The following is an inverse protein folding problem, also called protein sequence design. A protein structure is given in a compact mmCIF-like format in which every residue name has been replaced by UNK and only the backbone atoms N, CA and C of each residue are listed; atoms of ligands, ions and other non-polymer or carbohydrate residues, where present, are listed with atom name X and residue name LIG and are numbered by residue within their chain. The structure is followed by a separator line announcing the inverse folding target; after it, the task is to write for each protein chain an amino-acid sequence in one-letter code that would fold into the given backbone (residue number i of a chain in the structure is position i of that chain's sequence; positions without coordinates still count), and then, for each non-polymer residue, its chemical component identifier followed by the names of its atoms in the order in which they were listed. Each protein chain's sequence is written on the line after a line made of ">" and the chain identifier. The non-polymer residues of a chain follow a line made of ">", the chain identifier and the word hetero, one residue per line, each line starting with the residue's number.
data_IF_297155365427
#
_entry.id   IF_297155365427
#
_cell.length_a   1.000
_cell.length_b   1.000
_cell.length_c   1.000
_cell.angle_alpha   90.00
_cell.angle_beta   90.00
_cell.angle_gamma   90.00
#
_symmetry.space_group_name_H-M   'P 1'
#
loop_
_entity.id
_entity.type
_entity.pdbx_description
1 polymer ?
#
# COMPACT_ATOMS: atom_id res chain seq x y z
N UNK A 1 -18.54 12.67 3.32
CA UNK A 1 -18.03 12.60 2.26
C UNK A 1 -16.87 11.88 1.77
N UNK A 2 -16.96 10.81 1.06
CA UNK A 2 -15.93 9.79 1.04
C UNK A 2 -14.75 10.44 0.18
N UNK A 3 -13.03 10.65 1.51
CA UNK A 3 -11.96 10.85 1.10
C UNK A 3 -11.87 10.43 -0.58
N UNK A 4 -11.05 11.19 -1.28
CA UNK A 4 -10.40 10.74 -2.62
C UNK A 4 -9.53 9.71 -2.45
N UNK A 5 -9.69 8.43 -3.32
CA UNK A 5 -8.58 7.53 -2.16
C UNK A 5 -7.52 8.02 -3.52
N UNK A 6 -6.12 7.72 -3.19
CA UNK A 6 -4.91 8.38 -4.08
C UNK A 6 -4.30 6.86 -3.94
N UNK A 7 -3.96 6.80 -5.56
CA UNK A 7 -3.61 5.53 -5.91
C UNK A 7 -2.23 5.41 -6.97
N UNK A 8 -1.30 5.01 -6.88
CA UNK A 8 0.49 4.92 -7.30
C UNK A 8 0.25 3.04 -8.08
N UNK A 9 0.29 3.55 -9.15
CA UNK A 9 0.80 2.24 -10.10
C UNK A 9 2.33 2.39 -10.46
N UNK A 10 2.82 1.52 -10.17
CA UNK A 10 4.28 1.47 -10.22
C UNK A 10 4.14 0.09 -11.49
N UNK A 11 4.52 0.43 -13.03
CA UNK A 11 4.56 -0.45 -14.04
C UNK A 11 5.36 -0.90 -14.50
N UNK A 12 6.52 -1.04 -14.17
CA UNK A 12 8.03 -1.08 -15.22
C UNK A 12 8.04 -1.90 -16.17
N UNK A 13 8.46 -1.44 -17.39
CA UNK A 13 9.02 -2.44 -18.81
C UNK A 13 10.36 -2.76 -18.50
N UNK A 14 10.57 -3.84 -18.55
CA UNK A 14 12.22 -4.35 -18.47
C UNK A 14 12.24 -4.78 -19.52
N UNK A 15 13.36 -4.36 -20.40
CA UNK A 15 14.33 -4.91 -21.59
C UNK A 15 14.22 -6.35 -21.59
N UNK A 16 13.80 -7.19 -22.47
CA UNK A 16 14.15 -8.79 -22.38
C UNK A 16 13.17 -9.55 -21.51
N UNK A 17 12.03 -8.87 -21.26
CA UNK A 17 11.05 -9.75 -20.51
C UNK A 17 9.35 -9.31 -20.86
N UNK A 18 8.85 -11.06 -21.17
CA UNK A 18 7.13 -10.35 -21.53
C UNK A 18 6.47 -9.07 -21.42
N UNK A 19 5.81 -8.42 -22.28
CA UNK A 19 5.01 -7.24 -21.73
C UNK A 19 4.06 -8.19 -20.87
N UNK A 20 3.60 -6.65 -19.88
CA UNK A 20 2.78 -7.15 -19.02
C UNK A 20 1.54 -6.48 -19.04
N UNK A 21 0.27 -7.06 -18.98
CA UNK A 21 -1.21 -6.04 -19.14
C UNK A 21 -1.42 -5.11 -18.29
N UNK A 22 -0.49 -4.17 -18.05
CA UNK A 22 -0.72 -3.33 -16.75
C UNK A 22 -1.60 -2.22 -17.40
N UNK A 23 -1.26 -1.93 -18.93
CA UNK A 23 -2.64 -0.65 -20.07
C UNK A 23 -3.98 -1.65 -19.20
N UNK A 24 -4.34 -2.58 -19.07
CA UNK A 24 -5.42 -2.99 -18.92
C UNK A 24 -6.17 -2.83 -17.54
N UNK A 25 -4.83 -3.34 -16.96
CA UNK A 25 -5.38 -2.68 -15.19
C UNK A 25 -5.75 -0.98 -15.02
N UNK A 26 -4.53 -0.62 -15.62
CA UNK A 26 -4.79 0.66 -15.61
C UNK A 26 -5.74 1.11 -15.69
N UNK A 27 -6.61 1.50 -17.02
CA UNK A 27 -7.90 1.83 -17.67
C UNK A 27 -9.57 1.14 -16.62
N UNK A 28 -8.70 0.23 -15.88
CA UNK A 28 -10.06 -0.63 -14.81
C UNK A 28 -10.13 0.39 -13.70
N UNK A 29 -8.75 0.69 -13.08
CA UNK A 29 -8.81 1.24 -11.73
C UNK A 29 -8.79 2.71 -12.54
N UNK A 30 -8.82 3.18 -13.14
CA UNK A 30 -9.14 4.81 -13.59
C UNK A 30 -10.38 4.94 -13.52
N UNK A 31 -11.10 3.91 -13.88
CA UNK A 31 -12.97 3.70 -13.87
C UNK A 31 -13.73 3.90 -12.53
N UNK A 32 -12.56 3.23 -11.38
CA UNK A 32 -13.16 3.32 -10.14
C UNK A 32 -13.83 4.41 -9.78
N UNK A 33 -15.02 4.96 -8.97
CA UNK A 33 -15.25 6.11 -8.56
C UNK A 33 -14.68 6.43 -7.37
N UNK A 34 -14.33 7.44 -7.26
CA UNK A 34 -13.50 7.94 -5.77
C UNK A 34 -11.96 8.17 -6.08
N UNK A 35 -11.15 7.10 -6.56
CA UNK A 35 -9.88 6.84 -7.27
C UNK A 35 -9.44 8.43 -7.80
N UNK A 36 -7.90 8.32 -7.59
CA UNK A 36 -7.14 9.29 -8.26
C UNK A 36 -5.86 8.58 -8.89
N UNK A 37 -5.91 7.95 -9.72
CA UNK A 37 -4.92 7.41 -10.17
C UNK A 37 -3.37 7.93 -10.83
N UNK A 38 -2.41 7.83 -10.07
CA UNK A 38 -1.14 8.32 -10.92
C UNK A 38 -0.39 6.74 -11.39
N UNK A 39 0.20 7.34 -12.29
CA UNK A 39 1.15 6.17 -13.08
C UNK A 39 2.62 6.51 -13.28
N UNK A 40 3.28 5.27 -12.56
CA UNK A 40 5.31 5.31 -13.23
C UNK A 40 5.20 4.14 -13.88
N UNK A 41 5.05 4.16 -15.24
CA UNK A 41 4.53 3.08 -15.96
C UNK A 41 5.77 3.51 -17.34
N UNK A 42 6.08 2.13 -17.90
CA UNK A 42 7.32 1.68 -18.79
C UNK A 42 8.46 1.71 -18.60
N UNK A 43 9.31 2.22 -19.21
CA UNK A 43 10.83 2.25 -19.66
C UNK A 43 11.52 3.68 -18.63
N UNK A 44 10.01 4.49 -18.21
CA UNK A 44 10.71 5.54 -17.38
C UNK A 44 10.16 5.01 -15.65
N UNK A 45 9.64 4.32 -15.46
CA UNK A 45 9.30 3.57 -14.30
C UNK A 45 11.26 3.04 -13.99
N UNK A 46 11.63 3.81 -13.52
CA UNK A 46 13.62 3.87 -12.77
C UNK A 46 13.45 4.29 -11.52
N UNK A 47 14.64 3.83 -10.91
CA UNK A 47 14.82 4.26 -9.55
C UNK A 47 14.64 5.38 -9.35
N UNK A 48 15.08 6.38 -9.68
CA UNK A 48 15.08 8.12 -9.42
C UNK A 48 13.12 8.17 -9.28
N UNK A 49 12.96 7.76 -10.68
CA UNK A 49 11.27 8.49 -10.87
C UNK A 49 10.75 7.84 -9.74
N UNK A 50 10.54 6.22 -9.21
CA UNK A 50 10.13 6.39 -8.60
C UNK A 50 10.02 6.04 -7.05
N UNK A 51 11.73 6.37 -6.87
CA UNK A 51 11.30 6.81 -5.58
C UNK A 51 11.11 8.47 -5.25
N UNK A 52 11.03 9.25 -6.40
CA UNK A 52 10.48 10.58 -6.10
C UNK A 52 9.05 10.93 -5.83
N UNK A 53 8.12 9.80 -6.20
CA UNK A 53 7.08 9.11 -6.37
C UNK A 53 6.67 8.79 -5.03
N UNK A 54 7.43 7.72 -4.26
CA UNK A 54 7.56 7.13 -3.22
C UNK A 54 7.74 8.55 -2.21
N UNK A 55 7.92 9.25 -1.97
CA UNK A 55 8.19 10.10 -1.41
C UNK A 55 6.70 10.55 -0.99
N UNK A 56 5.55 10.98 -2.07
CA UNK A 56 4.38 11.39 -1.78
C UNK A 56 3.42 10.53 -0.55
N UNK A 57 2.56 11.17 -0.56
CA UNK A 57 1.33 10.47 0.64
C UNK A 57 0.82 9.63 -0.27
N UNK A 58 0.35 7.96 -0.51
CA UNK A 58 -0.41 7.71 -0.91
C UNK A 58 -1.23 7.04 -0.30
N UNK A 59 -2.56 6.39 -0.51
CA UNK A 59 -3.37 5.39 0.51
C UNK A 59 -3.37 3.68 -0.05
N UNK A 60 -3.14 3.89 -1.54
CA UNK A 60 -2.31 2.91 -2.09
C UNK A 60 -1.30 2.73 -2.89
N UNK A 61 -0.24 1.91 -2.98
CA UNK A 61 0.86 1.44 -3.87
C UNK A 61 0.71 0.34 -4.57
N UNK A 62 0.49 0.23 -5.92
CA UNK A 62 0.20 -1.11 -6.68
C UNK A 62 1.62 -0.98 -7.58
N UNK A 63 2.28 -2.21 -7.29
CA UNK A 63 2.99 -3.00 -8.20
C UNK A 63 2.82 -3.66 -9.14
N UNK A 64 2.69 -3.23 -9.97
CA UNK A 64 2.55 -4.51 -11.13
C UNK A 64 3.28 -4.51 -12.22
N UNK A 65 4.24 -5.75 -11.85
CA UNK A 65 5.56 -6.23 -12.40
C UNK A 65 6.51 -7.29 -12.50
N UNK A 66 7.29 -7.55 -13.10
CA UNK A 66 8.15 -8.12 -12.93
C UNK A 66 8.59 -8.24 -11.46
N UNK A 67 8.57 -9.96 -10.86
CA UNK A 67 9.31 -9.88 -9.69
C UNK A 67 10.03 -11.24 -9.78
N UNK A 68 11.17 -11.58 -8.70
CA UNK A 68 11.59 -12.43 -8.41
C UNK A 68 11.46 -12.57 -6.67
N UNK A 69 11.94 -13.45 -6.44
CA UNK A 69 12.21 -13.77 -4.98
C UNK A 69 13.43 -12.71 -4.51
N UNK A 70 13.01 -11.65 -3.11
CA UNK A 70 13.92 -10.80 -3.14
C UNK A 70 14.00 -9.37 -3.53
N UNK A 71 13.40 -9.21 -4.72
CA UNK A 71 13.52 -8.19 -5.41
C UNK A 71 12.39 -7.81 -6.46
N UNK A 72 12.08 -6.59 -6.55
CA UNK A 72 11.14 -5.97 -7.84
C UNK A 72 11.74 -5.59 -9.19
N UNK A 73 11.64 -5.56 -10.28
CA UNK A 73 12.31 -5.00 -11.51
C UNK A 73 11.32 -3.73 -11.72
N UNK A 74 12.38 -2.55 -11.52
CA UNK A 74 12.21 -1.32 -12.12
C UNK A 74 13.18 -1.31 -14.10
N UNK A 75 13.17 -0.52 -14.14
CA UNK A 75 13.09 -0.23 -16.03
C UNK A 75 15.21 -0.16 -15.78
N UNK A 76 15.69 0.37 -14.87
CA UNK A 76 17.12 0.27 -15.00
C UNK A 76 17.79 -0.66 -14.03
N UNK A 77 17.03 -1.44 -13.13
CA UNK A 77 17.52 -2.64 -12.70
C UNK A 77 16.40 -3.04 -11.25
N UNK A 78 17.29 -4.11 -10.60
CA UNK A 78 16.72 -4.34 -8.89
C UNK A 78 15.96 -3.57 -8.07
N UNK A 79 14.96 -4.05 -7.26
CA UNK A 79 15.11 -3.47 -5.90
C UNK A 79 14.56 -4.06 -5.20
N UNK A 80 15.24 -4.11 -3.60
CA UNK A 80 14.76 -4.76 -2.60
C UNK A 80 13.73 -3.99 -1.93
N UNK A 81 13.43 -5.19 -0.60
CA UNK A 81 12.48 -4.83 0.18
C UNK A 81 13.12 -3.23 1.28
N UNK A 82 14.50 -3.27 1.48
CA UNK A 82 14.94 -2.37 2.14
C UNK A 82 15.08 -0.85 1.61
N UNK A 83 15.04 -1.32 0.32
CA UNK A 83 15.26 0.20 -0.59
C UNK A 83 13.65 0.94 -0.46
N UNK A 84 12.81 -0.44 -1.00
CA UNK A 84 10.96 0.29 -0.82
C UNK A 84 11.17 0.76 0.40
N UNK A 85 10.97 0.38 1.43
CA UNK A 85 11.13 0.53 3.16
C UNK A 85 11.43 1.95 3.19
N UNK A 86 13.16 2.18 2.51
CA UNK A 86 13.62 3.01 2.98
C UNK A 86 12.66 4.64 2.24
N UNK A 87 12.41 4.45 0.63
CA UNK A 87 11.70 5.12 0.49
C UNK A 87 10.31 5.43 0.85
N UNK A 88 9.52 4.64 0.99
CA UNK A 88 8.22 5.16 1.64
C UNK A 88 8.38 5.67 3.18
N UNK A 89 9.20 5.13 3.62
CA UNK A 89 9.22 5.97 5.02
C UNK A 89 8.98 7.10 5.56
N UNK A 90 8.82 8.25 4.49
CA UNK A 90 8.62 9.78 5.16
C UNK A 90 7.57 9.68 4.85
N UNK A 91 6.49 9.36 3.98
CA UNK A 91 5.06 9.20 3.58
C UNK A 91 4.59 7.89 3.49
N UNK A 92 4.52 7.38 4.28
CA UNK A 92 4.49 5.91 4.12
C UNK A 92 2.44 5.69 4.02
N UNK A 93 2.78 4.72 2.97
CA UNK A 93 1.01 4.51 2.35
C UNK A 93 0.53 3.68 3.19
N UNK A 94 -0.90 3.55 3.20
CA UNK A 94 -1.64 2.30 3.80
C UNK A 94 -1.33 1.36 3.63
N UNK A 95 -1.17 0.97 2.28
CA UNK A 95 -1.44 -0.28 1.79
C UNK A 95 -0.40 -0.46 0.50
N UNK A 96 0.54 -1.39 0.57
CA UNK A 96 1.55 -1.65 -0.60
C UNK A 96 1.22 -2.92 -1.06
N UNK A 97 0.65 -2.85 -2.36
CA UNK A 97 0.26 -4.54 -2.95
C UNK A 97 1.48 -4.48 -3.98
N UNK A 98 2.42 -5.86 -3.64
CA UNK A 98 3.24 -6.67 -4.49
C UNK A 98 2.52 -7.54 -5.24
N UNK A 99 1.93 -6.89 -6.72
CA UNK A 99 1.36 -8.21 -7.20
C UNK A 99 2.57 -8.03 -8.35
N UNK A 100 3.77 -8.66 -8.23
CA UNK A 100 4.24 -9.50 -8.87
C UNK A 100 4.41 -10.98 -8.06
N UNK A 101 5.03 -11.76 -9.09
CA UNK A 101 5.32 -13.30 -8.88
C UNK A 101 6.69 -13.47 -7.66
N UNK A 102 5.93 -14.29 -6.85
CA UNK A 102 6.89 -14.65 -5.80
C UNK A 102 7.41 -13.56 -4.47
N UNK A 103 6.39 -12.35 -4.61
CA UNK A 103 7.29 -11.18 -3.62
C UNK A 103 6.53 -11.59 -2.32
N UNK A 104 6.20 -12.65 -1.82
CA UNK A 104 5.79 -13.28 -0.92
C UNK A 104 6.26 -14.18 -0.76
N UNK A 105 7.60 -14.72 -1.66
CA UNK A 105 8.41 -16.30 -1.37
C UNK A 105 9.65 -15.46 -0.49
N UNK A 106 10.01 -16.41 0.24
CA UNK A 106 11.15 -16.00 0.87
C UNK A 106 12.51 -16.63 -0.04
N UNK A 107 13.65 -15.50 -0.04
CA UNK A 107 14.36 -16.36 -0.47
C UNK A 107 15.98 -16.95 -0.03
N UNK A 108 17.39 -16.68 -0.09
CA UNK A 108 18.59 -17.09 0.89
C UNK A 108 18.75 -16.63 1.90
N UNK A 109 17.61 -14.84 1.72
CA UNK A 109 18.01 -13.72 2.75
C UNK A 109 16.63 -14.43 3.81
N UNK A 110 16.22 -15.58 4.00
CA UNK A 110 15.11 -16.15 4.90
C UNK A 110 13.69 -15.01 5.09
N UNK A 111 13.78 -14.07 4.04
CA UNK A 111 12.41 -13.11 4.49
C UNK A 111 12.34 -12.91 2.79
N UNK A 112 10.97 -12.54 2.92
CA UNK A 112 10.20 -11.60 1.52
C UNK A 112 10.33 -10.85 1.41
N UNK A 113 10.02 -9.78 0.15
CA UNK A 113 9.90 -8.61 0.32
C UNK A 113 8.28 -8.23 1.24
N UNK A 114 7.31 -8.93 1.05
CA UNK A 114 6.18 -8.54 1.62
C UNK A 114 6.40 -8.41 3.24
N UNK A 115 7.57 -9.48 3.78
CA UNK A 115 7.75 -9.22 5.19
C UNK A 115 8.70 -8.19 5.63
N UNK A 116 10.07 -8.10 4.55
CA UNK A 116 10.80 -7.02 4.82
C UNK A 116 9.30 -5.08 5.10
N UNK A 117 8.99 -5.19 3.96
CA UNK A 117 8.01 -4.03 4.64
C UNK A 117 6.71 -3.83 5.45
N UNK A 118 6.20 -5.23 5.84
CA UNK A 118 6.05 -5.48 6.97
C UNK A 118 6.59 -4.98 8.65
N UNK A 119 7.75 -5.49 8.15
CA UNK A 119 8.27 -5.73 9.81
C UNK A 119 9.10 -3.95 9.67
N UNK A 120 8.80 -3.22 8.75
CA UNK A 120 9.22 -2.06 8.47
C UNK A 120 7.86 -0.94 8.68
N UNK A 121 6.87 -1.18 9.41
CA UNK A 121 5.66 -0.93 9.89
C UNK A 121 4.89 -0.76 8.58
N UNK A 122 4.93 -1.21 7.13
CA UNK A 122 3.86 -0.80 6.09
C UNK A 122 3.07 -2.12 5.73
N UNK A 123 1.79 -1.79 5.84
CA UNK A 123 0.68 -2.99 5.27
C UNK A 123 0.69 -3.27 4.25
N UNK A 124 1.15 -4.77 3.68
CA UNK A 124 1.73 -5.14 2.46
C UNK A 124 0.77 -6.48 2.33
N UNK A 125 0.96 -6.28 0.67
CA UNK A 125 -0.24 -7.91 -0.03
C UNK A 125 1.40 -8.36 -0.91
N UNK A 126 1.34 -9.55 -0.80
CA UNK A 126 1.93 -9.90 -1.42
C UNK A 126 1.72 -11.64 -2.40
N UNK A 127 2.57 -11.76 -3.18
CA UNK A 127 1.95 -13.08 -4.30
C UNK A 127 2.66 -14.18 -3.59
N UNK A 128 2.70 -15.47 -2.95
CA UNK A 128 3.42 -16.36 -2.45
C UNK A 128 4.02 -17.04 -3.47
N UNK A 129 2.80 -17.41 -4.78
CA UNK A 129 3.37 -18.14 -5.91
C UNK A 129 3.42 -17.05 -7.00
N UNK A 130 3.76 -17.85 -8.23
CA UNK A 130 3.69 -17.39 -9.72
C UNK A 130 1.82 -17.52 -10.20
N UNK A 131 1.55 -16.28 -10.43
CA UNK A 131 0.45 -15.65 -11.25
C UNK A 131 -0.10 -15.72 -12.52
N UNK A 132 -1.18 -16.11 -13.20
CA UNK A 132 -1.01 -15.28 -14.44
C UNK A 132 -2.05 -13.74 -14.19
N UNK A 133 -1.31 -13.04 -15.78
CA UNK A 133 -1.56 -10.95 -15.36
C UNK A 133 -2.96 -11.19 -15.28
N UNK A 134 -4.06 -11.68 -16.10
CA UNK A 134 -5.57 -11.82 -15.73
C UNK A 134 -6.13 -11.96 -14.49
N UNK A 135 -5.53 -12.60 -13.32
CA UNK A 135 -5.66 -12.97 -11.71
C UNK A 135 -5.44 -11.90 -11.36
N UNK A 136 -3.77 -11.15 -11.32
CA UNK A 136 -3.28 -10.11 -10.92
C UNK A 136 -3.97 -8.85 -10.96
N UNK A 137 -4.27 -8.96 -12.64
CA UNK A 137 -5.60 -7.83 -13.15
C UNK A 137 -6.78 -7.80 -11.59
N UNK A 138 -7.36 -8.96 -12.11
CA UNK A 138 -8.66 -8.86 -10.97
C UNK A 138 -8.16 -8.38 -9.48
N UNK A 139 -7.29 -9.08 -9.21
CA UNK A 139 -7.20 -9.07 -7.61
C UNK A 139 -6.44 -7.29 -7.41
N UNK A 140 -5.85 -6.81 -8.17
CA UNK A 140 -5.43 -5.22 -7.86
C UNK A 140 -7.09 -4.15 -8.02
N UNK A 141 -7.70 -4.41 -9.18
CA UNK A 141 -8.53 -4.04 -9.71
C UNK A 141 -9.88 -3.93 -8.33
N UNK A 142 -10.18 -5.04 -8.07
CA UNK A 142 -11.50 -5.26 -6.98
C UNK A 142 -10.84 -4.86 -5.73
N UNK A 143 -9.56 -5.28 -5.44
CA UNK A 143 -8.61 -4.53 -3.90
C UNK A 143 -9.08 -2.75 -3.79
N UNK A 144 -8.78 -2.35 -5.42
CA UNK A 144 -8.97 -0.97 -5.17
C UNK A 144 -10.09 -0.46 -5.35
N UNK A 145 -11.32 -0.92 -5.61
CA UNK A 145 -12.84 -0.82 -5.97
C UNK A 145 -12.99 -1.09 -4.64
N UNK A 146 -13.15 -2.20 -3.83
CA UNK A 146 -13.34 -2.50 -2.35
C UNK A 146 -12.58 -1.66 -1.65
N UNK A 147 -11.63 -1.09 -1.65
CA UNK A 147 -10.93 -0.07 -0.72
C UNK A 147 -11.46 1.26 -0.57
N UNK A 148 -11.57 1.54 -2.14
CA UNK A 148 -12.50 2.79 -2.39
C UNK A 148 -13.79 3.10 -1.80
N UNK A 149 -14.53 1.81 -1.56
CA UNK A 149 -16.09 1.59 -0.95
C UNK A 149 -15.47 1.47 0.93
N UNK A 150 -15.04 0.85 1.55
CA UNK A 150 -14.92 0.28 2.31
C UNK A 150 -13.98 1.20 3.48
N UNK A 151 -12.82 1.29 3.34
CA UNK A 151 -11.89 2.41 3.56
C UNK A 151 -11.09 1.22 4.32
N UNK A 152 -11.03 -0.03 4.20
CA UNK A 152 -10.44 -0.91 5.04
C UNK A 152 -9.52 -2.00 4.11
N UNK A 153 -8.27 -1.90 4.48
CA UNK A 153 -7.45 -2.95 3.71
C UNK A 153 -7.71 -4.58 3.99
N UNK A 154 -8.28 -4.81 5.17
CA UNK A 154 -8.51 -6.03 5.15
C UNK A 154 -9.59 -6.56 4.74
N UNK A 155 -10.76 -5.55 4.75
CA UNK A 155 -12.16 -5.97 3.98
C UNK A 155 -11.86 -6.08 2.23
N UNK A 156 -10.57 -5.07 1.66
CA UNK A 156 -10.40 -4.97 0.29
C UNK A 156 -9.88 -6.37 -0.04
N UNK A 157 -8.87 -6.54 0.76
CA UNK A 157 -8.36 -7.82 0.94
C UNK A 157 -9.52 -9.11 0.52
N UNK A 158 -10.31 -9.44 1.70
CA UNK A 158 -11.33 -10.68 1.23
C UNK A 158 -11.93 -10.43 -0.34
N UNK A 159 -12.43 -9.24 -0.23
CA UNK A 159 -13.15 -9.15 -1.46
C UNK A 159 -12.67 -9.30 -3.04
N UNK A 160 -10.80 -8.87 -2.71
CA UNK A 160 -9.92 -8.82 -3.92
C UNK A 160 -10.00 -10.38 -4.05
N UNK A 161 -9.55 -11.43 -3.20
CA UNK A 161 -9.48 -13.05 -2.98
C UNK A 161 -10.68 -13.38 -3.47
N UNK A 162 -11.83 -12.91 -3.16
CA UNK A 162 -12.98 -13.74 -3.42
C UNK A 162 -13.45 -13.52 -4.79
N UNK A 163 -13.04 -12.62 -4.99
CA UNK A 163 -13.53 -12.32 -6.94
C UNK A 163 -12.36 -13.07 -7.40
N UNK A 164 -11.14 -13.19 -7.11
CA UNK A 164 -9.74 -14.52 -7.83
C UNK A 164 -10.98 -15.68 -7.93
N UNK A 165 -11.17 -15.92 -6.63
CA UNK A 165 -11.23 -17.34 -6.37
C UNK A 165 -12.65 -17.81 -7.56
N UNK A 166 -13.64 -16.76 -7.86
CA UNK A 166 -14.60 -16.96 -8.64
C UNK A 166 -14.41 -17.17 -10.30
N UNK A 167 -13.42 -16.09 -10.33
CA UNK A 167 -12.61 -16.07 -11.84
C UNK A 167 -11.40 -17.13 -12.72
N UNK A 168 -10.98 -16.94 -11.31
CA UNK A 168 -9.51 -17.89 -11.74
C UNK A 168 -8.97 -18.30 -10.31
N UNK A 169 -9.62 -19.61 -9.94
CA UNK A 169 -9.76 -20.43 -8.80
C UNK A 169 -8.39 -21.39 -8.58
N UNK A 170 -7.58 -21.06 -9.54
CA UNK A 170 -6.46 -21.62 -9.34
C UNK A 170 -5.12 -21.05 -8.78
N UNK A 171 -5.75 -19.58 -8.54
CA UNK A 171 -4.76 -18.18 -8.12
C UNK A 171 -5.50 -17.85 -7.09
N UNK A 172 -6.66 -18.72 -6.56
CA UNK A 172 -7.05 -18.11 -5.23
C UNK A 172 -6.31 -18.40 -4.19
N UNK A 173 -6.29 -18.11 -3.37
CA UNK A 173 -5.29 -18.03 -2.02
C UNK A 173 -3.61 -17.77 -2.58
N UNK A 174 -3.40 -16.83 -3.74
CA UNK A 174 -1.86 -16.53 -3.89
C UNK A 174 -1.34 -15.23 -3.32
N UNK A 175 -2.27 -14.31 -3.10
CA UNK A 175 -2.22 -13.22 -2.10
C UNK A 175 -2.50 -13.29 -0.72
N UNK A 176 -1.30 -12.83 -0.30
CA UNK A 176 -1.30 -12.80 1.33
C UNK A 176 -0.91 -11.55 1.70
N UNK A 177 -1.69 -10.80 2.87
CA UNK A 177 -1.78 -9.47 3.73
C UNK A 177 -0.95 -9.60 4.75
N UNK A 178 -0.26 -9.10 5.02
CA UNK A 178 0.76 -8.89 6.10
C UNK A 178 0.53 -7.18 7.19
N UNK A 179 0.15 -7.31 8.10
CA UNK A 179 -0.08 -6.17 8.79
C UNK A 179 1.40 -5.65 9.06
N UNK A 180 1.49 -4.13 8.95
CA UNK A 180 2.55 -3.20 9.15
C UNK A 180 2.44 -3.56 10.78
N UNK A 181 3.79 -4.11 11.11
CA UNK A 181 4.15 -4.19 12.12
C UNK A 181 5.11 -3.13 13.01
N UNK A 182 4.07 -2.19 13.33
CA UNK A 182 4.51 -1.16 14.07
C UNK A 182 5.43 -1.72 15.05
N UNK A 183 6.39 -1.27 15.81
CA UNK A 183 6.72 -1.79 17.60
C UNK A 183 5.44 -0.39 17.94
N UNK A 184 4.30 -0.72 18.01
CA UNK A 184 3.24 -0.25 18.04
C UNK A 184 3.29 0.70 19.59
N UNK A 185 3.77 -0.47 20.65
CA UNK A 185 3.15 -0.29 22.24
C UNK A 185 3.88 1.31 22.41
N UNK A 186 5.08 1.79 21.60
CA UNK A 186 5.35 3.34 22.10
C UNK A 186 4.86 4.20 21.16
N UNK A 187 4.60 4.15 20.04
CA UNK A 187 4.18 5.24 19.21
C UNK A 187 3.12 5.09 19.49
N UNK A 188 1.85 4.77 19.88
CA UNK A 188 0.64 4.75 20.49
C UNK A 188 0.86 5.04 22.18
N UNK A 189 1.59 5.07 22.91
CA UNK A 189 1.86 5.12 24.00
C UNK A 189 2.11 6.67 23.53
N UNK A 190 3.11 7.20 23.00
CA UNK A 190 3.27 8.65 22.61
C UNK A 190 1.98 9.53 22.20
N UNK A 191 1.20 8.96 21.34
CA UNK A 191 0.68 10.03 20.74
C UNK A 191 -0.80 9.82 21.99
N UNK A 192 -1.12 8.75 22.45
CA UNK A 192 -2.05 9.09 23.44
C UNK A 192 -1.53 9.86 24.52
N UNK A 193 -0.03 9.73 24.77
CA UNK A 193 0.00 11.09 25.61
C UNK A 193 0.01 11.88 25.39
N UNK A 194 0.48 12.40 24.23
CA UNK A 194 -0.08 13.58 23.52
C UNK A 194 -0.91 14.09 23.94
N UNK A 195 -2.11 13.59 23.55
CA UNK A 195 -3.94 13.56 23.43
C UNK A 195 -4.30 13.64 24.62
N UNK A 196 -3.71 13.12 25.78
CA UNK A 196 -4.43 13.38 27.20
C UNK A 196 -3.32 14.61 27.59
N UNK A 197 -2.45 15.00 27.15
CA UNK A 197 -2.04 15.74 27.68
C UNK A 197 -2.85 17.49 26.90
N UNK A 198 -2.93 17.17 25.62
CA UNK A 198 -4.03 18.48 25.38
C UNK A 198 -5.29 18.32 25.18
N UNK A 199 -5.96 17.02 26.15
CA UNK A 199 -7.40 17.27 26.89
C UNK A 199 -6.95 18.19 28.30
N UNK A 200 -6.10 17.39 29.21
CA UNK A 200 -5.33 18.35 30.29
C UNK A 200 -5.10 19.98 29.78
N UNK A 201 -4.19 19.92 29.25
CA UNK A 201 -5.14 21.80 28.64
C UNK A 201 -5.59 22.15 28.22
N UNK A 202 -6.81 21.79 27.53
CA UNK A 202 -8.32 22.22 27.08
C UNK A 202 -9.19 21.90 28.74
N UNK A 203 -9.10 20.57 29.38
CA UNK A 203 -9.88 21.44 30.35
C UNK A 203 -9.52 22.54 31.53
N UNK A 204 -8.14 22.51 31.98
CA UNK A 204 -7.30 23.83 32.50
C UNK A 204 -7.70 24.86 31.97
N UNK A 205 -8.36 25.37 30.67
CA UNK A 205 -8.51 26.58 29.81
C UNK A 205 -10.03 26.69 30.38
N UNK A 206 -10.27 25.91 29.77
CA UNK A 206 -12.30 25.84 30.43
C UNK A 206 -12.39 26.19 31.76
N UNK A 207 -11.63 25.55 32.63
CA UNK A 207 -12.25 25.74 34.02
C UNK A 207 -11.39 27.40 34.40
N UNK A 208 -10.57 27.89 33.87
CA UNK A 208 -9.78 28.94 34.44
C UNK A 208 -11.08 30.22 33.25
N UNK A 209 -11.93 29.91 32.25
CA UNK A 209 -13.02 30.75 31.67
C UNK A 209 -14.40 30.56 32.77
N UNK A 210 -15.01 29.19 33.10
CA UNK A 210 -15.57 29.23 34.25
C UNK A 210 -15.55 29.98 35.38
N UNK A 211 -14.23 29.69 35.57
CA UNK A 211 -14.14 30.37 37.23
C UNK A 211 -13.81 32.02 37.22
N UNK A 212 -13.95 32.84 36.05
CA UNK A 212 -14.02 34.34 35.95
C UNK A 212 -15.34 34.68 36.42
N UNK A 213 -15.85 35.01 36.98
CA UNK A 213 -17.26 36.08 37.65
C UNK A 213 -18.04 37.22 36.37
N UNK A 214 -16.83 37.37 35.57
CA UNK A 214 -17.22 38.76 34.99
C UNK A 214 -17.57 38.27 33.58
N UNK A 215 -17.97 37.06 33.03
CA UNK A 215 -18.12 36.90 31.92
C UNK A 215 -19.73 36.48 31.48
N UNK A 216 -20.80 36.10 32.60
CA UNK A 216 -21.67 36.11 32.27
C UNK A 216 -22.81 37.13 32.27
N UNK A 217 -22.10 38.50 32.83
CA UNK A 217 -23.02 39.80 32.20
C UNK A 217 -23.08 40.77 30.94
#
# INVERSE_FOLDING_TARGET
>A
MAGKLRVLLVAAEVKGLPPLAWLQELSQIAAVPGVTLEVCGGQQAQRATVAERLHEWWDCILWSGHGAPGRLLLADGPVGGDWLACMMRQAPPSVVVLSACFSAARDQALTSLAETLSQSGITTVGLWAGVMDAAAVVYNVEFVRALALSGSVATAHRVAIEQVAWEHSAAAGAAFLLPGLINGYGKIVEELSSIHKRLDDMEAKLDRLCARPDVLR
#
